data_IF_277915223841
#
_entry.id   IF_277915223841
#
_cell.length_a   1.000
_cell.length_b   1.000
_cell.length_c   1.000
_cell.angle_alpha   90.00
_cell.angle_beta   90.00
_cell.angle_gamma   90.00
#
_symmetry.space_group_name_H-M   'P 1'
#
loop_
_entity.id
_entity.type
_entity.pdbx_description
1 polymer ?
#
# COMPACT_ATOMS: atom_id res chain seq x y z
N UNK A 1 11.37 -31.16 24.35
CA UNK A 1 12.78 -31.22 23.46
C UNK A 1 13.16 -29.76 23.73
N UNK A 2 14.30 -29.21 24.48
CA UNK A 2 14.40 -28.45 25.26
C UNK A 2 15.35 -27.60 23.61
N UNK A 3 14.98 -26.37 22.80
CA UNK A 3 15.94 -25.89 21.77
C UNK A 3 16.85 -25.29 22.25
N UNK A 4 18.11 -25.53 22.09
CA UNK A 4 19.73 -24.89 22.70
C UNK A 4 19.49 -23.41 21.66
N UNK A 5 19.76 -22.97 23.59
CA UNK A 5 20.11 -21.40 23.54
C UNK A 5 21.78 -21.08 22.64
N UNK A 6 22.05 -20.01 21.87
CA UNK A 6 23.06 -19.71 21.78
C UNK A 6 23.46 -18.94 20.65
N UNK A 7 22.98 -17.72 20.11
CA UNK A 7 24.09 -16.94 19.10
C UNK A 7 24.23 -15.85 19.68
N UNK A 8 24.73 -15.39 20.14
CA UNK A 8 24.79 -13.67 20.44
C UNK A 8 25.99 -13.71 19.55
N UNK A 9 25.56 -12.97 18.45
CA UNK A 9 26.44 -12.38 17.65
C UNK A 9 25.65 -10.76 17.97
N UNK A 10 26.79 -9.99 18.19
CA UNK A 10 26.72 -8.29 18.16
C UNK A 10 25.94 -8.00 17.17
N UNK A 11 24.61 -7.87 16.91
CA UNK A 11 24.48 -7.19 15.79
C UNK A 11 24.32 -6.04 15.61
N UNK A 12 24.52 -5.34 14.33
CA UNK A 12 25.16 -3.54 14.31
C UNK A 12 23.19 -3.14 14.37
N UNK A 13 22.39 -3.11 15.62
CA UNK A 13 21.00 -2.58 16.06
C UNK A 13 21.31 -0.94 15.26
N UNK A 14 20.30 -1.15 14.65
CA UNK A 14 19.79 0.51 13.84
C UNK A 14 18.57 1.08 15.61
N UNK A 15 18.58 2.33 15.37
CA UNK A 15 17.98 3.14 16.51
C UNK A 15 16.51 3.01 16.74
N UNK A 16 15.89 2.15 15.58
CA UNK A 16 14.82 1.92 15.75
C UNK A 16 14.02 0.37 16.09
N UNK A 17 15.14 -0.54 16.14
CA UNK A 17 15.16 -1.99 16.20
C UNK A 17 13.88 -1.89 18.31
N UNK A 18 14.23 -1.42 18.84
CA UNK A 18 14.00 -1.29 19.71
C UNK A 18 12.27 -0.91 19.63
N UNK A 19 11.39 -0.75 18.82
CA UNK A 19 10.17 -1.06 17.99
C UNK A 19 9.79 -2.74 18.19
N UNK A 20 10.74 -3.51 17.81
CA UNK A 20 10.45 -4.99 17.63
C UNK A 20 9.96 -5.44 18.90
N UNK A 21 10.56 -5.19 20.01
CA UNK A 21 9.25 -5.60 21.05
C UNK A 21 7.84 -5.80 21.37
N UNK A 22 7.42 -4.57 20.30
CA UNK A 22 5.96 -4.17 20.72
C UNK A 22 5.01 -5.12 19.65
N UNK A 23 5.97 -6.23 18.78
CA UNK A 23 5.99 -6.80 17.79
C UNK A 23 5.90 -8.57 17.74
N UNK A 24 4.67 -8.88 18.66
CA UNK A 24 5.22 -9.78 19.38
C UNK A 24 5.39 -11.18 18.31
N UNK A 25 5.13 -11.18 16.67
CA UNK A 25 5.57 -12.13 15.94
C UNK A 25 7.24 -12.83 15.88
N UNK A 26 7.72 -11.65 16.47
CA UNK A 26 9.62 -11.48 16.51
C UNK A 26 9.80 -12.37 17.69
N UNK A 27 9.07 -12.95 18.52
CA UNK A 27 9.02 -13.87 19.89
C UNK A 27 9.77 -14.98 19.23
N UNK A 28 9.42 -15.62 18.02
CA UNK A 28 9.07 -16.86 17.51
C UNK A 28 9.60 -17.23 15.69
N UNK A 29 9.20 -15.62 15.11
CA UNK A 29 9.82 -15.86 14.26
C UNK A 29 10.41 -14.84 13.44
N UNK A 30 11.28 -14.66 12.56
CA UNK A 30 11.71 -13.88 11.59
C UNK A 30 10.78 -13.56 10.34
N UNK A 31 10.58 -12.62 10.19
CA UNK A 31 8.90 -11.61 9.42
C UNK A 31 9.73 -10.80 8.41
N UNK A 32 9.88 -11.16 7.61
CA UNK A 32 10.19 -10.60 6.05
C UNK A 32 9.21 -10.26 4.77
N UNK A 33 7.77 -10.31 5.45
CA UNK A 33 7.05 -9.94 4.58
C UNK A 33 5.65 -8.91 4.40
N UNK A 34 6.36 -7.50 5.15
CA UNK A 34 5.76 -6.68 5.34
C UNK A 34 4.74 -5.89 3.76
N UNK A 35 5.34 -6.19 2.94
CA UNK A 35 5.03 -5.91 1.69
C UNK A 35 3.42 -6.66 1.35
N UNK A 36 2.89 -7.68 2.19
CA UNK A 36 1.82 -8.63 1.97
C UNK A 36 1.23 -7.85 2.64
N UNK A 37 1.67 -8.23 4.33
CA UNK A 37 0.53 -7.64 5.05
C UNK A 37 2.15 -7.63 6.77
N UNK A 38 1.43 -5.97 7.10
CA UNK A 38 2.60 -5.60 8.18
C UNK A 38 2.15 -6.43 9.21
N UNK A 39 3.43 -6.63 10.11
CA UNK A 39 3.28 -7.28 11.75
C UNK A 39 2.62 -6.61 12.70
N UNK A 40 1.35 -7.45 13.33
CA UNK A 40 0.60 -6.85 13.96
C UNK A 40 1.43 -6.31 15.46
N UNK A 41 1.08 -5.56 15.19
CA UNK A 41 1.73 -4.52 16.58
C UNK A 41 0.86 -4.23 18.00
N UNK A 42 1.35 -4.19 19.33
CA UNK A 42 0.93 -3.73 20.43
C UNK A 42 -0.62 -2.92 20.39
N UNK A 43 0.05 -1.46 19.41
CA UNK A 43 -0.63 -0.92 19.71
C UNK A 43 -1.97 -0.76 18.71
N UNK A 44 -2.06 -1.57 17.72
CA UNK A 44 -2.96 -1.84 16.89
C UNK A 44 -3.89 -2.90 17.77
N UNK A 45 -3.61 -3.76 17.99
CA UNK A 45 -4.04 -4.97 19.53
C UNK A 45 -4.99 -4.11 20.49
N UNK A 46 -4.32 -2.65 21.39
CA UNK A 46 -4.78 -2.65 21.98
C UNK A 46 -6.17 -1.41 21.50
N UNK A 47 -6.21 -0.74 20.86
CA UNK A 47 -7.28 -0.30 19.98
C UNK A 47 -8.32 -0.76 19.60
N UNK A 48 -7.60 -1.88 18.94
CA UNK A 48 -8.72 -3.21 18.74
C UNK A 48 -9.77 -3.61 19.67
N UNK A 49 -8.66 -3.78 21.23
CA UNK A 49 -9.14 -4.59 22.28
C UNK A 49 -10.54 -3.06 22.68
N UNK A 50 -10.19 -1.96 22.41
CA UNK A 50 -10.44 -0.98 23.01
C UNK A 50 -12.03 -0.82 22.33
N UNK A 51 -12.27 -0.59 21.04
CA UNK A 51 -13.31 -1.16 20.35
C UNK A 51 -13.82 -2.02 20.30
N UNK A 52 -13.53 -3.23 20.61
CA UNK A 52 -14.84 -4.08 21.79
C UNK A 52 -15.27 -3.62 22.74
N UNK A 53 -14.80 -3.55 24.02
CA UNK A 53 -15.05 -2.86 25.02
C UNK A 53 -16.68 -1.79 24.81
N UNK A 54 -15.47 -0.64 24.12
CA UNK A 54 -16.96 0.42 23.14
C UNK A 54 -18.30 -0.44 22.86
N UNK A 55 -18.20 -1.49 22.21
CA UNK A 55 -18.85 -2.12 21.66
C UNK A 55 -19.76 -2.54 22.32
N UNK A 56 -19.35 -3.59 23.23
CA UNK A 56 -19.88 -4.58 24.20
C UNK A 56 -20.64 -3.57 25.23
N UNK A 57 -19.98 -2.54 25.38
CA UNK A 57 -20.59 -1.47 26.46
C UNK A 57 -21.88 -0.59 26.01
N UNK A 58 -21.41 -0.28 24.78
CA UNK A 58 -22.59 1.20 24.54
C UNK A 58 -23.15 0.30 23.21
N UNK A 59 -23.05 -0.73 22.27
CA UNK A 59 -23.72 -0.99 21.16
C UNK A 59 -23.59 0.35 19.83
N UNK A 60 -25.13 0.29 19.22
CA UNK A 60 -25.07 0.87 18.06
C UNK A 60 -25.08 2.58 18.64
N UNK A 61 -25.14 2.82 19.93
CA UNK A 61 -25.46 4.34 20.56
C UNK A 61 -24.03 4.66 20.70
N UNK A 62 -22.94 4.09 20.52
CA UNK A 62 -21.29 4.69 19.91
C UNK A 62 -21.35 5.33 18.97
N UNK A 63 -22.22 5.17 17.68
CA UNK A 63 -21.93 6.12 16.76
C UNK A 63 -22.78 7.82 16.91
N UNK A 64 -23.37 7.58 17.60
CA UNK A 64 -23.59 9.21 18.16
C UNK A 64 -22.21 10.00 18.25
N UNK A 65 -21.37 9.45 19.10
CA UNK A 65 -20.28 10.55 19.21
C UNK A 65 -18.97 9.18 18.86
N UNK A 66 -18.38 8.26 19.56
CA UNK A 66 -17.10 7.73 19.37
C UNK A 66 -16.68 7.24 18.15
N UNK A 67 -17.50 6.94 17.69
CA UNK A 67 -17.01 6.49 15.93
C UNK A 67 -17.21 7.07 14.98
N UNK A 68 -17.85 8.58 14.52
CA UNK A 68 -17.62 9.65 13.99
C UNK A 68 -16.91 10.00 14.03
N UNK A 69 -16.03 10.54 15.58
CA UNK A 69 -14.88 10.78 16.00
C UNK A 69 -13.56 10.05 15.48
N UNK A 70 -13.83 8.70 15.60
CA UNK A 70 -12.56 8.24 15.10
C UNK A 70 -12.46 7.82 13.36
N UNK A 71 -13.34 8.16 13.10
CA UNK A 71 -13.60 8.34 11.49
C UNK A 71 -13.32 9.56 10.67
N UNK A 72 -13.03 10.32 11.66
CA UNK A 72 -12.44 11.86 11.55
C UNK A 72 -11.21 11.83 11.57
N UNK A 73 -11.29 11.32 12.94
CA UNK A 73 -9.57 11.51 13.67
C UNK A 73 -8.29 10.49 12.35
N UNK A 74 -9.41 9.37 11.70
CA UNK A 74 -8.54 8.20 10.98
C UNK A 74 -7.99 9.47 9.78
N UNK A 75 -9.02 9.74 9.31
CA UNK A 75 -8.58 10.38 7.61
C UNK A 75 -7.81 11.83 7.95
N UNK A 76 -7.76 12.42 9.33
CA UNK A 76 -6.42 13.32 9.46
C UNK A 76 -5.09 12.75 9.93
N UNK A 77 -5.02 11.91 10.67
CA UNK A 77 -3.71 11.14 10.64
C UNK A 77 -3.55 10.69 9.40
N UNK A 78 -4.33 9.94 8.60
CA UNK A 78 -3.81 9.38 7.00
C UNK A 78 -3.42 10.84 6.28
N UNK A 79 -4.09 11.81 6.29
CA UNK A 79 -3.69 13.18 5.29
C UNK A 79 -2.94 13.43 5.44
N UNK A 80 -2.45 13.76 7.43
CA UNK A 80 -0.86 14.07 7.97
C UNK A 80 0.18 13.29 7.06
N UNK A 81 0.25 11.68 7.28
CA UNK A 81 1.28 11.37 6.31
C UNK A 81 1.51 11.14 4.99
N UNK A 82 0.44 12.04 4.78
CA UNK A 82 0.80 11.80 3.16
C UNK A 82 0.40 13.53 2.69
N UNK A 83 0.39 14.85 3.83
CA UNK A 83 0.77 16.15 3.47
C UNK A 83 -0.93 16.10 2.60
N UNK A 84 -1.89 15.70 3.03
CA UNK A 84 -3.17 16.10 2.60
C UNK A 84 -4.04 16.55 3.61
N UNK A 85 -5.37 17.05 3.39
CA UNK A 85 -6.44 17.56 4.56
C UNK A 85 -7.19 16.17 4.37
N UNK A 86 -8.02 16.55 6.34
CA UNK A 86 -8.94 15.21 6.03
C UNK A 86 -10.08 15.09 4.57
N UNK A 87 -10.48 16.66 4.58
CA UNK A 87 -11.43 16.83 3.36
C UNK A 87 -10.87 16.19 2.14
N UNK A 88 -9.82 16.01 2.05
CA UNK A 88 -9.21 15.43 0.90
C UNK A 88 -8.87 13.94 0.87
N UNK A 89 -9.66 12.72 1.99
CA UNK A 89 -9.43 11.48 2.26
C UNK A 89 -10.68 11.02 2.06
N UNK A 90 -10.96 10.19 1.39
CA UNK A 90 -12.32 9.17 1.57
C UNK A 90 -11.96 7.49 1.81
N UNK A 91 -12.78 7.01 2.83
CA UNK A 91 -12.14 5.24 3.22
C UNK A 91 -12.91 4.90 2.45
N UNK A 92 -12.51 3.61 1.97
CA UNK A 92 -12.79 2.23 1.10
C UNK A 92 -12.82 1.06 1.62
N UNK A 93 -13.32 0.22 1.71
CA UNK A 93 -13.14 -1.59 2.26
C UNK A 93 -12.03 -2.31 1.76
N UNK A 94 -11.52 -1.58 0.07
CA UNK A 94 -10.06 -1.92 -0.61
C UNK A 94 -9.75 -1.35 -1.56
N UNK A 95 -8.81 -1.48 -2.02
CA UNK A 95 -8.00 -0.92 -2.91
C UNK A 95 -9.22 -1.28 -4.73
N UNK A 96 -9.45 -2.09 -4.89
CA UNK A 96 -10.98 -2.53 -5.85
C UNK A 96 -12.29 -1.71 -5.73
N UNK A 97 -12.03 -1.74 -4.83
CA UNK A 97 -13.89 -0.69 -4.27
C UNK A 97 -13.26 0.72 -4.60
N UNK A 98 -12.11 1.83 -3.96
CA UNK A 98 -11.67 2.22 -4.25
C UNK A 98 -11.75 3.12 -5.93
N UNK A 99 -10.60 1.89 -5.95
CA UNK A 99 -10.07 2.60 -7.95
C UNK A 99 -11.40 1.95 -8.73
N UNK A 100 -12.78 1.29 -8.55
CA UNK A 100 -14.03 1.08 -8.53
C UNK A 100 -14.93 2.28 -9.35
N UNK A 101 -14.87 2.82 -7.60
CA UNK A 101 -15.71 4.21 -7.65
C UNK A 101 -15.28 5.35 -8.59
N UNK A 102 -13.63 5.48 -8.16
CA UNK A 102 -13.03 6.36 -8.91
C UNK A 102 -13.45 6.38 -10.66
N UNK A 103 -13.29 4.87 -11.36
CA UNK A 103 -13.41 4.40 -12.22
C UNK A 103 -15.16 4.95 -12.40
N UNK A 104 -15.81 4.65 -12.00
CA UNK A 104 -17.73 4.93 -12.21
C UNK A 104 -18.10 6.70 -12.15
N UNK A 105 -16.61 7.23 -11.67
CA UNK A 105 -17.19 8.84 -11.53
C UNK A 105 -16.40 9.84 -13.06
N UNK A 106 -15.50 9.15 -14.07
CA UNK A 106 -15.32 9.66 -14.99
C UNK A 106 -16.00 9.27 -16.18
N UNK A 107 -15.58 10.23 -16.91
CA UNK A 107 -16.60 9.78 -18.12
C UNK A 107 -15.53 9.26 -19.62
N UNK A 108 -16.03 8.48 -20.10
CA UNK A 108 -15.33 7.37 -20.65
C UNK A 108 -15.71 7.98 -22.43
N UNK A 109 -16.97 8.73 -22.50
CA UNK A 109 -17.54 8.62 -23.79
C UNK A 109 -16.85 9.27 -24.87
N UNK A 110 -16.18 10.93 -24.45
CA UNK A 110 -15.40 11.90 -25.16
C UNK A 110 -13.52 10.95 -25.12
N UNK A 111 -13.27 10.29 -24.06
CA UNK A 111 -11.82 9.96 -23.83
C UNK A 111 -11.49 8.62 -23.19
N UNK A 112 -11.93 7.51 -24.51
CA UNK A 112 -12.52 6.07 -23.98
C UNK A 112 -10.87 5.50 -23.38
N UNK A 113 -10.03 5.78 -23.55
CA UNK A 113 -8.60 5.21 -23.59
C UNK A 113 -8.04 5.54 -21.92
N UNK A 114 -7.57 4.12 -21.44
CA UNK A 114 -6.97 4.17 -19.86
C UNK A 114 -5.50 3.45 -20.06
N UNK A 115 -4.44 4.65 -19.29
CA UNK A 115 -3.21 4.03 -19.79
C UNK A 115 -3.13 3.48 -18.42
N UNK A 116 -2.05 2.16 -18.13
CA UNK A 116 -1.76 1.51 -16.84
C UNK A 116 -0.20 0.98 -17.43
N UNK A 117 0.45 0.10 -16.45
CA UNK A 117 1.46 -0.50 -16.92
C UNK A 117 1.58 -1.89 -16.19
N UNK A 118 2.22 -2.31 -17.07
CA UNK A 118 2.71 -4.02 -16.98
C UNK A 118 3.18 -4.89 -15.89
N UNK A 119 3.47 -3.46 -14.76
CA UNK A 119 4.19 -4.16 -13.51
C UNK A 119 3.31 -3.77 -11.96
N UNK A 120 2.05 -3.09 -13.01
CA UNK A 120 0.78 -2.41 -11.85
C UNK A 120 0.17 -4.03 -11.06
N UNK A 121 -0.28 -3.88 -9.94
CA UNK A 121 -0.72 -4.84 -9.41
C UNK A 121 -2.16 -5.33 -9.84
N UNK A 122 -2.33 -6.75 -10.48
CA UNK A 122 -3.80 -6.58 -11.35
C UNK A 122 -5.06 -5.92 -11.02
N UNK A 123 -5.19 -5.72 -9.74
CA UNK A 123 -6.41 -5.02 -9.35
C UNK A 123 -6.72 -3.07 -10.06
N UNK A 124 -5.34 -2.92 -10.47
CA UNK A 124 -5.55 -1.84 -11.10
C UNK A 124 -5.81 -2.26 -12.71
N UNK A 125 -5.23 -3.11 -13.36
CA UNK A 125 -5.35 -3.60 -14.40
C UNK A 125 -6.63 -3.76 -14.80
N UNK A 126 -7.48 -4.66 -13.72
CA UNK A 126 -8.62 -5.78 -13.98
C UNK A 126 -9.72 -4.98 -13.70
N UNK A 127 -9.86 -3.57 -13.17
CA UNK A 127 -10.94 -2.23 -13.18
C UNK A 127 -11.24 -2.08 -14.84
N UNK A 128 -10.17 -1.89 -15.81
CA UNK A 128 -10.45 -1.55 -17.21
C UNK A 128 -10.61 -2.94 -17.93
N UNK A 129 -10.25 -3.78 -17.66
CA UNK A 129 -10.12 -4.89 -18.36
C UNK A 129 -11.58 -5.45 -18.51
N UNK A 130 -12.78 -5.20 -16.97
CA UNK A 130 -13.69 -5.53 -17.24
C UNK A 130 -14.20 -4.65 -17.73
N UNK A 131 -13.86 -3.73 -18.08
CA UNK A 131 -15.03 -2.41 -19.00
C UNK A 131 -14.60 -2.20 -20.30
N UNK A 132 -13.94 -3.46 -20.69
CA UNK A 132 -13.88 -3.44 -22.16
C UNK A 132 -14.71 -3.26 -23.19
N UNK A 133 -15.80 -4.00 -22.46
CA UNK A 133 -16.72 -4.32 -23.20
C UNK A 133 -18.31 -3.11 -23.14
N UNK A 134 -17.83 -2.03 -22.48
CA UNK A 134 -18.17 -0.53 -22.09
C UNK A 134 -17.97 0.14 -23.23
N UNK A 135 -16.70 -0.08 -23.98
CA UNK A 135 -15.98 0.66 -25.21
C UNK A 135 -15.01 1.11 -24.65
N UNK A 136 -14.28 0.86 -23.55
CA UNK A 136 -12.76 1.63 -22.95
C UNK A 136 -11.92 0.87 -23.98
N UNK A 137 -10.98 1.57 -24.04
CA UNK A 137 -9.53 1.12 -24.45
C UNK A 137 -8.35 0.66 -23.44
N UNK A 138 -8.12 0.12 -23.66
CA UNK A 138 -6.94 -0.50 -22.27
C UNK A 138 -5.32 -0.63 -23.02
N UNK A 139 -4.97 0.61 -22.47
CA UNK A 139 -3.24 0.52 -23.22
C UNK A 139 -2.88 0.13 -21.98
N UNK A 140 -1.85 -1.00 -22.00
CA UNK A 140 -0.56 -1.41 -21.32
C UNK A 140 0.61 -1.23 -21.06
N UNK A 141 1.42 -0.62 -20.84
CA UNK A 141 2.74 0.23 -21.09
C UNK A 141 3.68 -1.22 -20.82
N UNK A 142 4.54 -1.64 -21.23
CA UNK A 142 5.39 -3.04 -20.96
C UNK A 142 7.11 -2.41 -20.58
N UNK A 143 7.55 -3.34 -19.64
CA UNK A 143 8.63 -2.50 -18.80
C UNK A 143 9.60 -3.39 -20.11
N UNK A 144 10.41 -2.54 -19.98
CA UNK A 144 11.86 -2.96 -21.17
C UNK A 144 13.01 -3.45 -20.61
N UNK A 145 13.02 -3.50 -18.93
CA UNK A 145 13.91 -4.14 -18.21
C UNK A 145 12.91 -5.31 -16.98
N UNK A 146 12.08 -5.38 -17.39
CA UNK A 146 11.06 -6.26 -16.48
C UNK A 146 11.25 -5.51 -14.81
N UNK A 147 12.00 -4.29 -14.40
CA UNK A 147 12.13 -3.61 -13.48
C UNK A 147 10.94 -2.61 -13.37
N UNK A 148 11.12 -1.63 -13.98
CA UNK A 148 10.51 0.17 -14.13
C UNK A 148 10.26 -0.07 -15.26
N UNK A 149 9.02 1.14 -15.15
CA UNK A 149 8.31 1.66 -16.42
C UNK A 149 8.69 3.24 -16.93
N UNK A 150 9.49 3.41 -17.85
CA UNK A 150 10.18 4.79 -17.40
C UNK A 150 9.08 5.58 -18.34
N UNK A 151 8.98 7.00 -17.65
CA UNK A 151 7.89 8.07 -17.55
C UNK A 151 7.58 8.14 -19.30
N UNK A 152 8.68 8.43 -20.16
CA UNK A 152 8.86 8.42 -21.58
C UNK A 152 8.21 7.62 -21.99
N UNK A 153 7.91 6.02 -21.88
CA UNK A 153 7.17 5.07 -22.67
C UNK A 153 5.72 5.16 -22.05
N UNK A 154 5.19 5.94 -21.04
CA UNK A 154 4.14 6.43 -20.66
C UNK A 154 3.83 7.60 -21.52
N UNK A 155 4.67 8.86 -21.29
CA UNK A 155 4.38 9.42 -22.18
C UNK A 155 3.53 9.27 -23.58
N UNK A 156 4.38 8.65 -24.23
CA UNK A 156 4.23 7.98 -25.75
C UNK A 156 3.02 7.26 -26.07
N UNK A 157 2.18 6.62 -24.66
CA UNK A 157 0.96 6.01 -25.04
C UNK A 157 -0.53 7.29 -24.31
N UNK A 158 0.05 7.99 -24.00
CA UNK A 158 -0.70 9.11 -23.70
C UNK A 158 -1.39 10.37 -24.73
N UNK A 159 -2.56 10.34 -25.16
CA UNK A 159 -3.07 10.81 -26.33
C UNK A 159 -4.17 11.56 -25.84
N UNK A 160 -4.75 12.30 -26.70
CA UNK A 160 -5.85 13.39 -26.26
C UNK A 160 -6.62 12.48 -26.41
N UNK A 161 -7.34 11.04 -26.54
CA UNK A 161 -8.41 10.24 -26.43
C UNK A 161 -7.90 9.91 -24.61
N UNK A 162 -6.80 10.41 -23.96
CA UNK A 162 -6.67 9.44 -22.54
C UNK A 162 -7.66 10.25 -21.94
N UNK A 163 -8.08 8.89 -21.32
CA UNK A 163 -9.54 9.80 -19.72
C UNK A 163 -8.08 9.60 -18.40
N UNK A 164 -7.73 8.57 -18.18
CA UNK A 164 -6.53 8.20 -17.29
C UNK A 164 -5.21 7.60 -17.69
N UNK A 165 -4.47 7.86 -16.95
CA UNK A 165 -3.42 7.36 -16.21
C UNK A 165 -3.42 6.57 -15.01
N UNK A 166 -3.27 5.40 -15.01
CA UNK A 166 -3.29 4.48 -13.96
C UNK A 166 -1.66 3.71 -13.64
N UNK A 167 -0.80 4.23 -12.78
CA UNK A 167 -0.08 3.17 -12.15
C UNK A 167 0.15 3.59 -10.54
N UNK A 168 1.35 2.19 -10.63
CA UNK A 168 1.87 2.16 -9.00
C UNK A 168 3.16 3.07 -8.86
N UNK A 169 2.98 3.35 -7.44
CA UNK A 169 4.27 4.61 -7.20
C UNK A 169 5.20 3.15 -6.65
N UNK A 170 4.41 1.80 -6.33
CA UNK A 170 6.11 1.01 -5.98
C UNK A 170 5.05 -0.25 -6.51
N UNK A 171 5.95 -0.74 -7.72
CA UNK A 171 5.34 -1.53 -8.60
C UNK A 171 6.67 -2.73 -7.12
N UNK A 172 4.49 -3.76 -7.11
CA UNK A 172 5.27 -4.77 -6.01
C UNK A 172 5.93 -6.08 -6.48
N UNK A 173 6.14 -6.40 -7.58
CA UNK A 173 7.20 -7.25 -7.74
C UNK A 173 8.51 -6.82 -7.77
N UNK A 174 9.07 -5.65 -8.47
CA UNK A 174 9.88 -5.56 -8.59
C UNK A 174 10.95 -4.52 -7.42
N UNK A 175 10.14 -3.32 -6.28
CA UNK A 175 10.13 -2.63 -5.71
C UNK A 175 10.34 -1.62 -6.12
N UNK A 176 10.82 -1.34 -7.13
CA UNK A 176 10.90 -0.53 -8.46
C UNK A 176 10.26 1.37 -7.75
N UNK A 177 10.38 1.98 -7.47
CA UNK A 177 9.70 3.74 -7.20
C UNK A 177 9.57 4.44 -9.00
N UNK A 178 8.35 4.85 -9.07
CA UNK A 178 7.94 5.67 -10.11
C UNK A 178 8.04 6.87 -9.60
N UNK A 179 8.51 7.77 -11.09
CA UNK A 179 8.27 9.05 -10.68
C UNK A 179 6.73 9.52 -10.54
N UNK A 180 5.46 9.67 -9.36
CA UNK A 180 4.49 10.04 -10.01
C UNK A 180 4.14 11.74 -10.22
N UNK A 181 5.02 11.88 -9.78
CA UNK A 181 4.84 13.46 -10.04
C UNK A 181 5.12 13.61 -11.83
N UNK A 182 6.10 13.28 -11.96
CA UNK A 182 6.42 13.17 -13.36
C UNK A 182 5.23 12.10 -14.31
N UNK A 183 4.64 11.38 -14.26
CA UNK A 183 3.48 10.80 -14.55
C UNK A 183 2.02 11.80 -14.67
N UNK A 184 1.67 12.11 -13.39
CA UNK A 184 0.83 12.94 -13.21
C UNK A 184 1.19 14.73 -14.28
N UNK A 185 2.07 15.06 -14.50
CA UNK A 185 2.81 16.03 -15.87
C UNK A 185 2.07 15.72 -16.98
N UNK A 186 2.65 14.45 -17.31
CA UNK A 186 2.35 13.66 -18.65
C UNK A 186 1.14 13.78 -18.76
N UNK A 187 0.47 13.05 -18.16
CA UNK A 187 -1.25 12.96 -18.10
C UNK A 187 -2.03 14.35 -18.30
N UNK A 188 -2.11 14.98 -17.63
CA UNK A 188 -2.71 16.87 -17.53
C UNK A 188 -2.30 16.96 -18.75
N UNK A 189 -0.68 17.01 -19.25
CA UNK A 189 -0.51 17.93 -20.61
C UNK A 189 -1.06 17.00 -21.81
N UNK A 190 -2.10 16.44 -21.99
CA UNK A 190 -2.78 15.99 -22.67
C UNK A 190 -4.59 15.63 -21.89
N UNK A 191 -4.32 16.60 -20.66
CA UNK A 191 -5.93 16.71 -19.86
C UNK A 191 -6.27 15.39 -19.46
N UNK A 192 -5.56 14.37 -19.55
CA UNK A 192 -6.17 13.00 -18.80
C UNK A 192 -5.95 13.23 -17.21
N UNK A 193 -6.55 12.30 -16.55
CA UNK A 193 -6.46 12.32 -15.03
C UNK A 193 -4.92 11.40 -14.53
N UNK A 194 -4.64 11.53 -13.61
CA UNK A 194 -3.64 10.61 -12.96
C UNK A 194 -4.27 10.00 -11.54
N UNK A 195 -4.01 8.27 -11.79
CA UNK A 195 -4.43 7.47 -10.32
C UNK A 195 -3.55 6.88 -9.82
N UNK A 196 -3.01 7.39 -9.18
CA UNK A 196 -1.50 6.22 -8.07
C UNK A 196 -2.03 5.43 -7.07
N UNK A 197 -2.27 3.85 -7.25
CA UNK A 197 -1.45 2.96 -6.68
C UNK A 197 -0.39 3.48 -5.67
N UNK A 198 -0.50 3.55 -4.38
CA UNK A 198 -0.08 4.21 -3.50
C UNK A 198 0.42 3.03 -2.13
N UNK A 199 -0.02 1.63 -2.74
CA UNK A 199 -0.54 0.81 -1.55
C UNK A 199 1.07 -0.01 -1.26
N UNK A 200 1.99 -0.08 -1.99
CA UNK A 200 3.43 -0.56 -1.57
C UNK A 200 4.15 0.71 -1.14
N UNK A 201 3.93 1.78 -1.07
CA UNK A 201 4.62 2.67 -0.53
C UNK A 201 4.30 3.95 0.50
N UNK A 202 2.94 4.15 0.61
CA UNK A 202 2.84 5.04 1.97
C UNK A 202 2.98 4.18 3.07
N UNK A 203 3.67 5.02 4.06
CA UNK A 203 4.36 4.19 5.06
C UNK A 203 5.81 4.01 5.27
N UNK A 204 6.26 3.31 4.21
CA UNK A 204 8.09 3.41 3.62
C UNK A 204 8.67 4.12 2.77
N UNK A 205 7.42 5.04 1.71
CA UNK A 205 8.14 5.85 1.17
C UNK A 205 7.45 6.94 1.11
N UNK A 206 8.44 8.39 1.58
CA UNK A 206 7.45 9.90 1.72
C UNK A 206 6.66 10.10 0.77
N UNK A 207 5.60 10.72 1.16
CA UNK A 207 4.46 10.77 0.04
C UNK A 207 3.55 12.29 0.07
N UNK A 208 3.93 13.21 -0.15
CA UNK A 208 3.37 14.53 -0.64
C UNK A 208 2.27 14.51 -1.67
N UNK A 209 1.29 14.17 -1.53
CA UNK A 209 0.20 13.76 -2.48
C UNK A 209 -0.50 15.13 -3.37
N UNK A 210 -0.53 16.13 -2.20
CA UNK A 210 -0.84 17.46 -2.86
C UNK A 210 0.46 17.73 -3.76
N UNK A 211 1.36 18.04 -3.36
CA UNK A 211 3.29 18.58 -4.22
C UNK A 211 3.40 17.83 -5.37
N UNK A 212 2.76 16.36 -5.50
CA UNK A 212 2.88 15.55 -6.60
C UNK A 212 2.05 15.52 -7.84
N UNK A 213 1.03 16.51 -7.82
CA UNK A 213 -0.10 16.90 -8.23
C UNK A 213 -1.47 15.79 -8.94
N UNK A 214 -1.01 14.37 -8.21
CA UNK A 214 -1.65 13.26 -8.63
C UNK A 214 -3.16 13.51 -8.15
N UNK A 215 -4.56 13.37 -9.38
CA UNK A 215 -6.13 13.35 -8.96
C UNK A 215 -6.18 12.55 -8.11
N UNK A 216 -5.51 11.22 -7.85
CA UNK A 216 -5.97 10.37 -7.34
C UNK A 216 -4.99 9.57 -6.74
N UNK A 217 -4.79 8.79 -4.93
CA UNK A 217 -4.06 8.22 -4.76
C UNK A 217 -4.73 7.28 -3.73
N UNK A 218 -4.49 6.17 -3.86
CA UNK A 218 -4.94 4.85 -3.17
C UNK A 218 -4.06 4.27 -2.60
N UNK A 219 -4.19 4.15 -1.29
CA UNK A 219 -3.90 3.21 -0.46
C UNK A 219 -4.22 2.05 0.94
N UNK A 220 -3.70 1.07 1.47
CA UNK A 220 -4.26 0.12 1.91
C UNK A 220 -3.70 0.34 3.18
N UNK A 221 -4.36 0.38 4.36
CA UNK A 221 -3.70 -0.04 5.83
C UNK A 221 -3.01 -1.06 6.08
N UNK A 222 -2.77 -2.14 5.56
CA UNK A 222 -2.66 -3.34 6.36
C UNK A 222 -1.12 -3.65 5.99
N UNK A 223 -0.30 -3.12 5.46
CA UNK A 223 1.17 -3.10 5.19
C UNK A 223 2.15 -2.34 5.62
N UNK A 224 2.66 -1.30 5.47
CA UNK A 224 3.30 -0.47 5.28
C UNK A 224 3.26 0.65 6.48
N UNK A 225 1.36 0.83 6.91
CA UNK A 225 1.07 1.76 7.71
C UNK A 225 0.20 0.73 9.16
N UNK A 226 0.92 -0.83 9.05
CA UNK A 226 0.49 -1.70 10.26
C UNK A 226 -0.72 -2.04 10.39
N UNK A 227 -1.23 -1.62 9.73
CA UNK A 227 -3.12 -1.47 10.22
C UNK A 227 -3.70 -3.14 9.64
N UNK A 228 -5.02 -2.42 10.12
CA UNK A 228 -6.00 -4.39 9.35
C UNK A 228 -6.55 -4.33 8.12
N UNK A 229 -6.83 -5.20 8.35
CA UNK A 229 -7.80 -5.59 6.58
C UNK A 229 -8.84 -4.79 7.30
N UNK A 230 -9.25 -4.41 5.53
CA UNK A 230 -10.63 -3.62 5.40
C UNK A 230 -10.92 -1.84 5.50
N UNK A 231 -9.58 -1.10 5.44
CA UNK A 231 -9.10 -0.12 5.40
C UNK A 231 -8.23 0.36 4.31
N UNK A 232 -9.00 1.28 2.94
CA UNK A 232 -8.22 1.47 2.36
C UNK A 232 -8.76 3.28 2.26
N UNK A 233 -7.42 3.46 2.13
CA UNK A 233 -7.85 5.29 1.75
C UNK A 233 -7.71 5.88 0.13
N UNK A 234 -8.52 6.72 0.02
CA UNK A 234 -8.67 7.27 -1.49
C UNK A 234 -8.19 8.85 -1.32
N UNK A 235 -7.30 9.45 -1.70
CA UNK A 235 -7.15 10.63 -2.12
C UNK A 235 -7.75 11.23 -3.11
N UNK A 236 -8.13 12.13 -3.02
CA UNK A 236 -8.85 13.25 -4.26
C UNK A 236 -8.34 14.67 -4.30
N UNK A 237 -7.41 15.10 -5.30
CA UNK A 237 -7.18 16.32 -5.52
C UNK A 237 -8.22 17.04 -5.04
N UNK A 238 -7.92 18.65 -4.44
CA UNK A 238 -8.66 19.53 -4.01
C UNK A 238 -9.38 20.03 -4.96
N UNK A 239 -10.64 20.77 -4.63
CA UNK A 239 -11.25 20.97 -5.95
C UNK A 239 -12.17 19.83 -7.39
N UNK A 240 -11.33 18.60 -7.03
CA UNK A 240 -11.80 17.76 -7.97
C UNK A 240 -12.82 17.25 -7.64
N UNK A 241 -13.27 16.88 -6.04
CA UNK A 241 -14.36 15.92 -5.96
C UNK A 241 -15.96 16.61 -6.38
N UNK A 242 -15.51 18.00 -6.31
CA UNK A 242 -17.36 18.36 -6.94
C UNK A 242 -17.12 18.38 -8.31
N UNK A 243 -16.24 18.27 -8.88
CA UNK A 243 -16.63 17.87 -10.61
C UNK A 243 -16.66 16.36 -11.00
N UNK A 244 -16.74 16.16 -9.79
CA UNK A 244 -17.27 14.47 -10.50
C UNK A 244 -18.03 13.50 -9.14
N UNK A 245 -19.12 12.99 -9.94
CA UNK A 245 -20.21 12.06 -9.70
C UNK A 245 -20.17 10.74 -10.23
N UNK A 246 -19.55 10.20 -8.89
CA UNK A 246 -19.66 8.34 -8.58
C UNK A 246 -20.90 7.74 -9.06
N UNK A 247 -21.59 6.87 -10.11
CA UNK A 247 -21.99 6.35 -10.47
C UNK A 247 -22.30 4.69 -9.53
N UNK A 248 -21.14 4.52 -8.57
CA UNK A 248 -21.33 3.96 -7.24
C UNK A 248 -21.45 4.74 -6.47
N UNK A 249 -22.78 4.87 -5.85
CA UNK A 249 -22.68 5.25 -4.57
C UNK A 249 -23.43 5.01 -3.20
N UNK A 250 -23.39 5.48 -2.61
CA UNK A 250 -23.52 4.95 -1.03
C UNK A 250 -24.09 5.79 0.35
N UNK A 251 -24.52 5.44 1.17
CA UNK A 251 -25.35 6.05 2.16
C UNK A 251 -24.04 7.35 2.92
N UNK A 252 -22.98 6.74 2.88
CA UNK A 252 -21.60 7.42 3.39
C UNK A 252 -21.50 8.42 2.58
N UNK A 253 -22.03 8.72 1.24
CA UNK A 253 -21.63 9.55 0.16
C UNK A 253 -22.59 10.66 0.08
N UNK A 254 -23.64 10.66 1.04
CA UNK A 254 -24.27 11.40 0.68
C UNK A 254 -24.22 12.37 1.98
N UNK A 255 -24.28 13.83 1.87
CA UNK A 255 -24.12 14.96 2.60
C UNK A 255 -24.91 15.03 3.65
N UNK A 256 -25.76 14.80 3.58
CA UNK A 256 -27.36 14.77 4.91
C UNK A 256 -27.53 13.15 4.77
N UNK A 257 -27.18 12.30 5.66
CA UNK A 257 -27.31 11.12 5.95
C UNK A 257 -28.20 10.83 6.23
N UNK A 258 -28.75 11.68 7.63
CA UNK A 258 -29.65 10.83 8.36
C UNK A 258 -30.90 11.79 7.54
N UNK A 259 -31.07 12.62 6.49
CA UNK A 259 -32.66 12.91 6.47
C UNK A 259 -33.12 11.53 5.69
N UNK A 260 -32.57 10.48 5.24
CA UNK A 260 -33.21 9.36 5.06
C UNK A 260 -34.02 9.37 3.80
N UNK A 261 -33.69 10.20 3.30
CA UNK A 261 -34.92 10.31 1.72
C UNK A 261 -34.43 9.80 0.61
N UNK A 262 -35.10 8.30 0.30
CA UNK A 262 -34.79 7.74 -1.21
C UNK A 262 -34.37 7.91 -2.14
N UNK A 263 -35.79 9.37 -2.24
CA UNK A 263 -35.74 10.35 -3.81
C UNK A 263 -34.52 11.23 -3.98
N UNK A 264 -33.74 11.25 -3.27
CA UNK A 264 -32.69 12.26 -3.23
C UNK A 264 -31.21 12.21 -3.29
N UNK A 265 -30.39 12.22 -3.74
CA UNK A 265 -28.84 12.00 -3.70
C UNK A 265 -28.25 13.37 -3.73
N UNK A 266 -27.76 14.11 -2.27
CA UNK A 266 -26.76 15.12 -2.68
C UNK A 266 -25.26 14.36 -2.03
N UNK A 267 -24.50 14.66 -2.91
CA UNK A 267 -23.07 14.01 -2.72
C UNK A 267 -22.30 15.28 -1.67
N UNK A 268 -21.65 14.88 -0.98
CA UNK A 268 -20.39 15.10 0.13
C UNK A 268 -19.35 16.71 -1.60
N UNK A 269 -19.24 17.59 -0.52
CA UNK A 269 -18.49 18.41 -1.14
C UNK A 269 -17.03 18.34 -1.86
N UNK A 270 -16.78 17.20 -0.84
CA UNK A 270 -15.09 16.70 -0.63
C UNK A 270 -14.90 15.15 -1.18
N UNK A 271 -14.41 14.69 -0.63
CA UNK A 271 -13.51 13.36 -0.80
C UNK A 271 -14.54 12.41 -0.58
N UNK A 272 -15.26 12.43 0.95
CA UNK A 272 -16.48 11.57 1.13
C UNK A 272 -17.34 11.46 0.18
N UNK A 273 -17.78 11.88 -0.91
CA UNK A 273 -18.44 11.51 -2.14
C UNK A 273 -17.95 10.13 -2.29
N UNK A 274 -16.71 9.85 -2.10
CA UNK A 274 -16.48 8.91 -2.81
C UNK A 274 -16.52 7.48 -1.74
N UNK A 275 -17.05 7.65 -0.91
CA UNK A 275 -17.30 6.64 0.56
C UNK A 275 -18.96 5.83 -0.22
N UNK A 276 -19.21 4.36 0.56
CA UNK A 276 -20.23 3.93 0.33
C UNK A 276 -21.19 3.73 1.07
N UNK A 277 -20.95 2.61 2.29
CA UNK A 277 -21.73 1.56 2.83
C UNK A 277 -20.91 1.93 4.31
N UNK A 278 -21.69 1.74 5.09
CA UNK A 278 -20.73 1.58 7.07
C UNK A 278 -19.44 0.54 6.76
N UNK A 279 -18.38 1.64 7.38
CA UNK A 279 -16.79 1.49 7.04
C UNK A 279 -16.67 0.35 8.44
N UNK A 280 -15.62 -0.58 7.83
CA UNK A 280 -15.07 -1.56 9.33
C UNK A 280 -14.57 -0.84 10.29
N UNK A 281 -15.15 -1.02 11.27
CA UNK A 281 -14.89 0.26 12.43
C UNK A 281 -13.28 -1.14 13.06
N UNK A 282 -13.57 -2.59 13.12
CA UNK A 282 -12.70 -3.14 13.74
C UNK A 282 -10.98 -2.46 13.18
N UNK A 283 -11.52 -2.23 11.57
CA UNK A 283 -10.53 -2.18 11.18
C UNK A 283 -9.74 -0.57 10.95
N UNK A 284 -10.61 0.29 10.87
CA UNK A 284 -10.25 1.47 11.83
C UNK A 284 -9.40 1.96 13.10
N UNK A 285 -9.87 0.69 14.21
CA UNK A 285 -9.44 0.93 15.31
C UNK A 285 -8.06 0.63 15.06
N UNK A 286 -8.19 -0.79 14.65
CA UNK A 286 -6.14 -1.53 13.78
C UNK A 286 -5.55 -0.42 13.45
N UNK A 287 -6.12 0.30 12.17
CA UNK A 287 -5.53 1.35 11.69
C UNK A 287 -4.85 2.69 12.59
N UNK A 288 -5.82 3.47 13.26
CA UNK A 288 -5.45 3.94 14.40
C UNK A 288 -4.52 3.86 15.00
N UNK A 289 -4.39 2.51 15.43
CA UNK A 289 -3.01 2.07 16.45
C UNK A 289 -1.58 1.79 15.01
N UNK A 290 -2.29 1.28 14.07
CA UNK A 290 -0.78 1.37 12.99
C UNK A 290 -0.54 2.43 13.20
N UNK A 291 -0.75 3.67 12.58
CA UNK A 291 -0.33 5.02 12.70
C UNK A 291 0.30 5.37 14.21
N UNK A 292 0.00 4.93 14.75
CA UNK A 292 0.66 5.78 16.38
C UNK A 292 2.33 5.54 15.85
N UNK A 293 3.03 4.44 15.62
CA UNK A 293 4.47 3.99 15.07
C UNK A 293 4.52 4.81 13.46
N UNK A 294 3.92 5.00 13.03
CA UNK A 294 4.01 5.75 11.45
C UNK A 294 4.52 7.04 12.03
N UNK A 295 3.58 7.93 12.72
CA UNK A 295 3.42 9.18 13.11
C UNK A 295 4.57 9.47 14.32
N UNK A 296 4.77 8.62 15.35
CA UNK A 296 6.54 8.77 16.34
C UNK A 296 7.48 8.54 15.46
N UNK A 297 7.31 7.87 14.93
CA UNK A 297 8.66 7.48 13.90
C UNK A 297 8.69 8.60 13.35
N UNK A 298 8.20 8.50 11.92
CA UNK A 298 8.10 9.82 10.77
C UNK A 298 8.61 8.61 9.46
N UNK A 299 7.64 9.09 8.85
CA UNK A 299 8.23 8.72 7.46
C UNK A 299 9.82 8.31 6.90
N UNK A 300 9.91 9.95 6.81
CA UNK A 300 11.72 9.98 6.37
C UNK A 300 12.38 8.76 7.08
N UNK A 301 11.99 9.18 8.69
CA UNK A 301 13.14 7.89 9.43
C UNK A 301 12.93 6.80 9.26
N UNK A 302 11.62 5.88 8.93
CA UNK A 302 11.29 4.62 8.27
C UNK A 302 12.26 4.59 7.02
N UNK A 303 12.19 5.69 6.59
CA UNK A 303 12.72 5.57 4.94
C UNK A 303 14.24 5.72 5.00
N UNK A 304 15.21 5.65 5.73
CA UNK A 304 16.06 6.24 6.09
C UNK A 304 16.40 4.75 5.97
N UNK A 305 15.67 4.23 7.91
CA UNK A 305 16.43 2.94 8.07
C UNK A 305 15.97 1.56 7.27
N UNK A 306 14.68 1.54 6.17
CA UNK A 306 14.45 0.52 5.39
C UNK A 306 15.36 0.40 4.44
N UNK A 307 15.91 1.99 3.61
CA UNK A 307 16.98 1.96 2.90
C UNK A 307 18.33 0.70 3.25
N UNK A 308 18.35 1.48 4.20
CA UNK A 308 19.95 0.33 4.52
C UNK A 308 19.67 -0.69 5.21
N UNK A 309 18.43 -1.14 5.53
CA UNK A 309 18.45 -2.31 5.72
C UNK A 309 18.15 -2.87 4.20
N UNK A 310 17.79 -2.56 3.17
CA UNK A 310 16.92 -3.69 1.79
C UNK A 310 19.12 -3.74 1.23
N UNK A 311 19.55 -2.23 1.48
CA UNK A 311 20.80 -2.20 0.39
C UNK A 311 21.66 -3.40 1.68
N UNK A 312 22.05 -3.46 2.87
CA UNK A 312 22.34 -5.02 3.57
C UNK A 312 22.10 -5.90 2.60
N UNK A 313 20.85 -6.32 2.92
CA UNK A 313 20.19 -7.76 2.55
C UNK A 313 20.75 -7.91 0.93
N UNK A 314 20.23 -6.92 -0.31
CA UNK A 314 20.80 -6.80 -1.74
C UNK A 314 22.31 -7.36 -1.47
N UNK A 315 22.78 -6.76 -0.52
CA UNK A 315 24.51 -6.63 -0.74
C UNK A 315 24.65 -8.22 -0.57
N UNK A 316 24.12 -8.89 0.55
CA UNK A 316 24.49 -10.37 1.24
C UNK A 316 23.45 -11.42 0.41
N UNK A 317 22.61 -11.07 -0.36
CA UNK A 317 22.46 -12.20 -1.37
C UNK A 317 22.98 -11.83 -2.10
N UNK A 318 23.68 -10.95 -2.76
CA UNK A 318 24.65 -11.29 -3.95
C UNK A 318 25.62 -11.78 -2.94
N UNK A 319 26.34 -11.83 -2.36
CA UNK A 319 27.67 -12.32 -1.72
C UNK A 319 27.41 -13.78 -1.24
N UNK A 320 26.56 -14.06 -1.27
CA UNK A 320 25.51 -15.69 -1.25
C UNK A 320 25.40 -16.21 -2.58
N UNK A 321 26.08 -15.70 -3.56
CA UNK A 321 25.50 -15.85 -4.89
C UNK A 321 24.42 -16.08 -5.54
N UNK A 322 23.43 -15.50 -4.86
CA UNK A 322 21.90 -15.03 -5.34
C UNK A 322 22.00 -13.48 -6.19
N UNK A 323 20.94 -13.62 -6.95
CA UNK A 323 21.06 -12.49 -7.91
C UNK A 323 19.82 -11.83 -7.72
N UNK A 324 19.55 -11.09 -6.64
CA UNK A 324 17.84 -10.25 -6.33
C UNK A 324 17.73 -9.56 -7.59
N UNK A 325 16.51 -9.30 -7.81
CA UNK A 325 15.77 -7.90 -9.00
C UNK A 325 15.50 -7.04 -8.54
N UNK A 326 15.87 -5.97 -8.44
CA UNK A 326 15.61 -5.00 -7.49
C UNK A 326 15.80 -3.52 -8.38
N UNK A 327 15.30 -2.22 -8.24
CA UNK A 327 15.98 -1.05 -9.03
C UNK A 327 17.35 -0.68 -8.39
N UNK A 328 17.84 0.27 -9.54
CA UNK A 328 19.56 -0.13 -8.96
C UNK A 328 20.55 0.59 -8.29
N UNK A 329 19.54 1.75 -7.46
CA UNK A 329 19.83 2.89 -6.61
C UNK A 329 19.10 2.75 -5.33
N UNK A 330 19.51 3.57 -3.96
CA UNK A 330 18.07 3.25 -3.04
C UNK A 330 17.19 4.03 -3.48
N UNK A 331 17.64 5.59 -4.04
CA UNK A 331 16.41 6.51 -4.13
C UNK A 331 15.38 5.44 -5.03
N UNK A 332 15.94 5.01 -6.08
CA UNK A 332 14.74 4.28 -6.96
C UNK A 332 14.32 2.77 -6.61
N UNK A 333 14.66 2.48 -5.42
CA UNK A 333 14.24 0.72 -4.84
C UNK A 333 13.68 1.24 -3.54
N UNK A 334 12.55 0.18 -3.21
CA UNK A 334 11.85 0.37 -1.63
C UNK A 334 12.20 -0.78 -1.12
N UNK A 335 11.40 -1.27 -0.19
CA UNK A 335 11.90 -2.06 0.90
C UNK A 335 11.23 -3.46 0.60
N UNK A 336 11.64 -3.71 -0.99
CA UNK A 336 11.14 -5.12 -1.70
C UNK A 336 12.26 -5.50 -2.13
N UNK A 337 12.15 -6.55 -1.74
CA UNK A 337 13.62 -7.35 -3.04
C UNK A 337 13.19 -8.91 -3.33
N UNK A 338 13.27 -8.86 -4.40
CA UNK A 338 12.67 -10.11 -5.46
C UNK A 338 13.99 -11.26 -5.23
N UNK A 339 14.08 -12.43 -4.57
CA UNK A 339 15.40 -13.33 -5.11
C UNK A 339 14.94 -14.29 -6.16
N UNK A 340 15.37 -14.53 -7.26
CA UNK A 340 15.05 -15.62 -8.53
C UNK A 340 15.06 -17.18 -7.15
N UNK A 341 14.15 -17.83 -7.97
CA UNK A 341 14.53 -19.04 -7.56
C UNK A 341 13.61 -20.16 -8.91
N UNK A 342 13.97 -21.59 -8.91
CA UNK A 342 13.56 -22.17 -9.61
C UNK A 342 12.07 -22.62 -9.46
N UNK A 343 11.56 -22.70 -7.88
CA UNK A 343 10.60 -23.30 -7.23
C UNK A 343 10.33 -22.68 -6.41
N UNK A 344 9.87 -21.14 -6.34
CA UNK A 344 9.72 -20.45 -5.13
C UNK A 344 8.75 -20.51 -4.40
N UNK A 345 7.89 -21.66 -4.40
CA UNK A 345 6.64 -22.15 -3.69
C UNK A 345 7.61 -22.88 -2.14
N UNK A 346 8.17 -23.99 -3.29
CA UNK A 346 9.20 -24.79 -1.97
C UNK A 346 10.23 -24.22 -1.42
N UNK A 347 10.90 -22.90 -1.70
CA UNK A 347 11.87 -22.16 -1.11
C UNK A 347 10.76 -21.22 0.29
N UNK A 348 9.87 -20.97 -0.40
CA UNK A 348 9.00 -20.14 1.34
C UNK A 348 8.21 -21.40 1.97
N UNK A 349 8.15 -22.90 1.76
CA UNK A 349 8.02 -23.49 2.66
C UNK A 349 9.20 -24.13 3.47
N UNK A 350 10.57 -24.39 2.92
CA UNK A 350 11.23 -24.17 3.65
C UNK A 350 11.94 -23.11 4.65
N UNK A 351 11.69 -21.83 4.14
CA UNK A 351 11.83 -20.75 4.92
C UNK A 351 10.79 -21.27 6.16
N UNK A 352 9.66 -21.55 5.91
CA UNK A 352 8.74 -21.01 6.29
C UNK A 352 8.80 -22.11 8.29
N UNK A 353 9.61 -23.57 7.66
CA UNK A 353 9.92 -24.91 8.51
C UNK A 353 10.92 -24.34 9.24
N UNK A 354 11.80 -23.31 9.04
CA UNK A 354 12.87 -22.56 9.90
C UNK A 354 12.50 -21.36 10.39
N UNK A 355 11.26 -21.15 10.77
CA UNK A 355 11.01 -19.75 11.37
C UNK A 355 10.53 -18.68 11.00
N UNK A 356 10.92 -18.64 9.47
CA UNK A 356 11.27 -17.64 8.37
C UNK A 356 9.57 -17.02 7.78
N UNK A 357 9.34 -15.97 7.70
CA UNK A 357 7.85 -16.14 6.65
C UNK A 357 8.31 -15.00 5.81
N UNK A 358 8.29 -15.28 4.58
CA UNK A 358 8.13 -14.79 3.66
C UNK A 358 7.25 -14.98 2.25
N UNK A 359 7.65 -14.50 1.08
CA UNK A 359 6.26 -14.17 -0.18
C UNK A 359 6.48 -15.28 -1.41
N UNK A 360 6.22 -16.06 -2.25
CA UNK A 360 6.36 -16.34 -3.12
C UNK A 360 5.79 -15.85 -4.63
N UNK A 361 5.96 -15.24 -5.54
CA UNK A 361 5.94 -14.58 -6.69
C UNK A 361 6.28 -15.57 -7.57
N UNK A 362 5.63 -15.06 -9.03
CA UNK A 362 6.44 -16.24 -10.29
C UNK A 362 7.73 -16.22 -10.56
N UNK A 363 8.60 -17.30 -10.36
CA UNK A 363 9.72 -17.21 -10.43
C UNK A 363 10.39 -16.84 -9.50
N UNK A 364 10.28 -16.07 -8.01
CA UNK A 364 10.64 -15.37 -7.31
C UNK A 364 10.03 -16.00 -6.19
N UNK A 365 11.75 -16.03 -4.53
CA UNK A 365 11.15 -15.05 -3.16
C UNK A 365 11.04 -13.84 -3.01
N UNK A 366 10.00 -13.56 -2.86
CA UNK A 366 9.79 -12.20 -1.85
C UNK A 366 10.46 -11.64 -0.98
N UNK A 367 11.37 -10.77 -0.28
CA UNK A 367 11.58 -10.83 1.14
C UNK A 367 11.01 -8.86 1.24
N UNK A 368 10.87 -8.72 2.45
CA UNK A 368 10.21 -7.03 2.67
C UNK A 368 10.64 -6.59 3.76
N UNK A 369 12.19 -6.38 4.20
CA UNK A 369 12.33 -5.47 5.70
C UNK A 369 11.34 -4.40 5.94
N UNK A 370 11.21 -4.18 7.14
CA UNK A 370 10.60 -2.93 7.39
C UNK A 370 11.65 -2.47 9.11
N UNK A 371 11.40 -1.27 9.34
CA UNK A 371 12.08 -0.22 10.60
C UNK A 371 12.00 -1.94 11.76
N UNK A 372 11.10 -2.85 12.29
CA UNK A 372 11.31 -3.79 13.01
C UNK A 372 12.34 -5.16 12.80
N UNK A 373 12.95 -5.06 11.68
CA UNK A 373 13.65 -5.80 11.01
C UNK A 373 14.79 -5.63 11.49
N UNK A 374 16.20 -6.46 11.73
CA UNK A 374 17.61 -6.31 12.35
C UNK A 374 18.12 -7.19 10.89
N UNK A 375 19.73 -6.65 11.10
CA UNK A 375 20.65 -7.86 9.66
C UNK A 375 20.83 -8.90 10.68
N UNK A 376 20.41 -9.37 11.19
CA UNK A 376 20.36 -11.11 12.01
C UNK A 376 19.16 -11.54 11.02
N UNK A 377 17.82 -10.90 10.88
CA UNK A 377 16.69 -11.42 9.83
C UNK A 377 17.35 -11.54 8.58
N UNK A 378 18.04 -11.09 8.23
CA UNK A 378 18.95 -11.16 6.53
C UNK A 378 19.68 -12.28 6.70
N UNK A 379 20.56 -12.43 6.98
CA UNK A 379 21.55 -13.53 7.58
C UNK A 379 20.74 -14.69 7.34
N UNK A 380 20.11 -15.05 8.24
CA UNK A 380 18.67 -16.17 8.71
C UNK A 380 18.58 -16.53 7.62
N UNK A 381 17.36 -15.55 6.71
CA UNK A 381 16.87 -15.81 5.35
C UNK A 381 17.76 -16.17 4.20
N UNK A 382 18.96 -15.94 3.94
CA UNK A 382 19.38 -15.92 3.10
C UNK A 382 20.31 -16.96 3.65
N UNK A 383 20.70 -17.48 4.40
CA UNK A 383 21.32 -18.59 4.86
C UNK A 383 20.37 -20.16 4.06
N UNK A 384 19.24 -19.78 4.80
CA UNK A 384 18.09 -20.85 4.24
C UNK A 384 17.53 -20.91 2.80
N UNK A 385 17.54 -19.63 2.15
CA UNK A 385 16.90 -19.51 0.78
C UNK A 385 18.54 -20.26 -0.03
N UNK A 386 19.99 -20.15 0.24
CA UNK A 386 20.44 -20.44 -0.27
C UNK A 386 20.46 -22.08 -0.06
N UNK A 387 20.63 -22.58 0.65
CA UNK A 387 20.48 -24.03 0.84
C UNK A 387 19.07 -24.62 0.45
N UNK A 388 18.09 -23.97 0.27
CA UNK A 388 16.98 -24.71 -0.44
C UNK A 388 17.59 -24.58 -2.05
N UNK A 389 18.02 -23.61 -2.39
CA UNK A 389 18.40 -23.48 -3.75
C UNK A 389 19.48 -24.40 -4.43
N UNK A 390 20.34 -24.88 -3.42
CA UNK A 390 21.45 -25.97 -3.60
C UNK A 390 20.64 -27.79 -3.66
N UNK A 391 19.84 -27.94 -2.76
CA UNK A 391 19.19 -29.15 -2.57
C UNK A 391 18.31 -29.94 -3.99
N UNK A 392 17.92 -28.54 -4.79
CA UNK A 392 17.55 -28.70 -6.14
C UNK A 392 18.42 -28.56 -7.64
#
# INVERSE_FOLDING_TARGET
>A
MTLASGVAVGSVSHPLARYRAEFPIFQDRVYLNTCSLGALGDRARRKLAGFLDVWQARGAAAWYDVWWEALAELRTRYGNVIGARASQVALAPSVSVAVGTVASALDYTRRPKVVVTALDFPTVVYQWLAKRPSGIELVIVESPDGVSVPVDAIARAVDDRTALVATSHVYFTTGAIQDIAAVARVAHARGARCLIDAYQSVGQVPVDAPATEVDFLVAGGLKWLLGGTGIVFCYVREGLARDLAPSMAGWFGHRDQFAFDPRALAFHDDARRFELGTPALAAIYTQLGGLEYIEEIGVPTIRRVTSALTEDLVARARDAGLRPRSAATADTRSAIVMVPSSDPAAAVRHLGSHGIVADARPGHVRLSPFFYNVQDDHVAALEQLAAAQRGH
#
